data_IF_975921476545
#
_entry.id   IF_975921476545
#
_cell.length_a   1.000
_cell.length_b   1.000
_cell.length_c   1.000
_cell.angle_alpha   90.00
_cell.angle_beta   90.00
_cell.angle_gamma   90.00
#
_symmetry.space_group_name_H-M   'P 1'
#
loop_
_entity.id
_entity.type
_entity.pdbx_description
1 polymer ?
#
# COMPACT_ATOMS: atom_id res chain seq x y z
N UNK A 1 -11.90 -4.49 19.89
CA UNK A 1 -11.00 -5.21 19.14
C UNK A 1 -10.85 -4.98 17.50
N UNK A 2 -9.70 -4.99 16.46
CA UNK A 2 -9.72 -4.65 15.04
C UNK A 2 -8.93 -5.95 14.42
N UNK A 3 -9.24 -6.13 13.74
CA UNK A 3 -8.56 -6.79 12.66
C UNK A 3 -7.13 -5.95 11.95
N UNK A 4 -6.00 -6.91 12.05
CA UNK A 4 -5.07 -6.71 11.63
C UNK A 4 -4.42 -7.16 10.13
N UNK A 5 -5.37 -8.07 9.32
CA UNK A 5 -5.11 -8.37 8.11
C UNK A 5 -4.47 -7.79 7.03
N UNK A 6 -4.45 -6.29 7.11
CA UNK A 6 -3.89 -5.62 6.37
C UNK A 6 -2.45 -5.44 6.28
N UNK A 7 -2.52 -4.98 7.24
CA UNK A 7 -1.20 -5.72 8.47
C UNK A 7 -0.19 -6.40 7.66
N UNK A 8 -0.93 -7.55 8.09
CA UNK A 8 -0.57 -9.17 7.96
C UNK A 8 -0.12 -9.37 6.88
N UNK A 9 -1.14 -9.23 5.77
CA UNK A 9 -0.78 -9.15 4.07
C UNK A 9 0.65 -8.31 3.56
N UNK A 10 0.87 -7.10 3.66
CA UNK A 10 1.74 -6.36 3.62
C UNK A 10 3.03 -6.65 4.01
N UNK A 11 3.37 -7.21 5.90
CA UNK A 11 4.49 -8.08 6.04
C UNK A 11 4.53 -9.32 5.62
N UNK A 12 3.52 -9.89 4.99
CA UNK A 12 3.94 -10.91 4.09
C UNK A 12 4.56 -10.99 2.38
N UNK A 13 4.61 -9.26 1.86
CA UNK A 13 4.64 -9.17 1.15
C UNK A 13 3.68 -9.97 -0.11
N UNK A 14 1.91 -10.25 -0.17
CA UNK A 14 1.22 -10.46 -0.68
C UNK A 14 0.52 -9.34 -1.02
N UNK A 15 -0.23 -9.21 -2.25
CA UNK A 15 -1.68 -8.60 -2.58
C UNK A 15 -2.50 -9.15 -1.80
N UNK A 16 -3.30 -8.10 -1.52
CA UNK A 16 -4.95 -8.42 -1.67
C UNK A 16 -5.48 -9.05 -2.64
N UNK A 17 -5.44 -9.43 -3.84
CA UNK A 17 -5.55 -9.85 -4.90
C UNK A 17 -5.66 -11.39 -4.49
N UNK A 18 -4.06 -12.02 -3.94
CA UNK A 18 -3.43 -13.18 -3.78
C UNK A 18 -4.39 -13.54 -2.53
N UNK A 19 -4.04 -12.58 -1.28
CA UNK A 19 -4.90 -12.87 0.14
C UNK A 19 -6.36 -13.71 -0.29
N UNK A 20 -7.16 -12.76 -1.40
CA UNK A 20 -8.47 -13.87 -1.92
C UNK A 20 -8.44 -14.85 -2.42
N UNK A 21 -7.47 -15.16 -3.37
CA UNK A 21 -7.35 -16.17 -4.10
C UNK A 21 -7.06 -17.60 -2.88
N UNK A 22 -6.04 -17.23 -2.17
CA UNK A 22 -5.60 -18.24 -0.88
C UNK A 22 -6.12 -19.08 -0.21
N UNK A 23 -6.79 -17.81 0.14
CA UNK A 23 -8.38 -17.99 1.36
C UNK A 23 -9.90 -18.56 1.11
N UNK A 24 -10.18 -18.51 -0.12
CA UNK A 24 -10.93 -19.09 -1.10
C UNK A 24 -12.30 -18.23 -0.11
N UNK A 25 -12.00 -17.10 0.49
CA UNK A 25 -13.22 -16.16 0.62
C UNK A 25 -13.91 -15.86 -0.78
N UNK A 26 -15.46 -15.38 0.54
CA UNK A 26 -15.97 -14.77 -1.03
C UNK A 26 -15.38 -12.68 -1.26
N UNK A 27 -15.47 -12.53 -2.86
CA UNK A 27 -14.22 -11.98 -2.52
C UNK A 27 -14.90 -9.97 -1.84
N UNK A 28 -15.95 -10.00 -1.69
CA UNK A 28 -16.45 -8.58 -0.68
C UNK A 28 -16.06 -9.12 0.66
N UNK A 29 -15.74 -10.03 1.21
CA UNK A 29 -15.49 -10.44 2.74
C UNK A 29 -13.91 -10.16 2.55
N UNK A 30 -13.27 -10.64 1.29
CA UNK A 30 -11.62 -10.75 1.67
C UNK A 30 -11.42 -9.00 1.25
N UNK A 31 -12.10 -8.22 0.52
CA UNK A 31 -11.79 -7.06 0.24
C UNK A 31 -12.22 -6.49 1.56
N UNK A 32 -13.37 -6.71 2.24
CA UNK A 32 -13.37 -5.92 3.58
C UNK A 32 -12.65 -6.09 4.72
N UNK A 33 -11.77 -7.49 4.67
CA UNK A 33 -11.12 -7.45 5.66
C UNK A 33 -10.23 -6.82 5.43
N UNK A 34 -9.17 -6.44 4.34
CA UNK A 34 -8.25 -5.65 3.81
C UNK A 34 -8.90 -4.64 4.17
N UNK A 35 -9.52 -3.47 4.21
CA UNK A 35 -9.96 -2.22 3.86
C UNK A 35 -10.53 -1.30 5.11
N UNK A 36 -11.61 -2.27 5.96
CA UNK A 36 -11.80 -2.03 6.96
C UNK A 36 -11.64 -2.89 8.26
N UNK A 37 -10.71 -2.22 9.16
CA UNK A 37 -9.75 -2.67 10.44
C UNK A 37 -11.19 -3.07 11.51
N UNK A 38 -12.00 -2.71 11.23
CA UNK A 38 -13.64 -2.71 12.28
C UNK A 38 -14.04 -4.09 12.06
N UNK A 39 -14.26 -4.15 10.69
CA UNK A 39 -14.87 -5.49 10.23
C UNK A 39 -13.60 -6.38 10.68
N UNK A 40 -14.44 -7.50 11.50
CA UNK A 40 -14.19 -8.55 12.64
C UNK A 40 -14.79 -9.82 11.58
N UNK A 41 -13.89 -10.86 11.07
CA UNK A 41 -14.30 -12.14 10.87
C UNK A 41 -14.88 -12.97 11.78
N UNK A 42 -16.07 -13.72 10.98
CA UNK A 42 -16.77 -14.45 11.79
C UNK A 42 -15.94 -15.92 12.47
N UNK A 43 -16.36 -16.79 12.73
CA UNK A 43 -15.48 -18.02 13.27
C UNK A 43 -15.11 -18.63 12.27
N UNK A 44 -15.74 -19.41 11.20
CA UNK A 44 -15.53 -19.84 10.02
C UNK A 44 -14.42 -19.17 9.02
N UNK A 45 -14.94 -17.83 8.98
CA UNK A 45 -13.58 -16.98 8.32
C UNK A 45 -11.97 -17.10 8.99
N UNK A 46 -12.36 -16.60 9.85
CA UNK A 46 -11.12 -16.64 10.97
C UNK A 46 -10.39 -18.17 10.86
N UNK A 47 -11.09 -18.97 10.62
CA UNK A 47 -10.50 -20.51 10.73
C UNK A 47 -10.29 -20.80 9.23
N UNK A 48 -10.86 -20.87 8.26
CA UNK A 48 -9.69 -20.41 7.05
C UNK A 48 -8.59 -19.42 6.61
N UNK A 49 -8.76 -18.51 7.35
CA UNK A 49 -7.29 -17.44 7.18
C UNK A 49 -6.63 -18.67 8.17
N UNK A 50 -6.90 -18.96 9.05
CA UNK A 50 -5.54 -19.00 10.18
C UNK A 50 -5.28 -20.56 9.46
N UNK A 51 -6.02 -21.39 9.08
CA UNK A 51 -5.46 -22.79 8.41
C UNK A 51 -5.08 -22.63 6.96
N UNK A 52 -4.77 -21.54 6.16
CA UNK A 52 -4.23 -21.11 4.67
C UNK A 52 -2.91 -20.81 5.10
N UNK A 53 -3.05 -19.40 6.18
CA UNK A 53 -1.61 -18.98 6.61
C UNK A 53 -0.73 -19.71 7.72
N UNK A 54 -1.50 -20.79 8.18
CA UNK A 54 -0.66 -21.65 9.59
C UNK A 54 -0.08 -20.66 10.69
N UNK A 55 -1.37 -20.22 11.09
CA UNK A 55 -1.40 -18.81 11.72
C UNK A 55 -2.46 -19.10 12.90
N UNK A 56 -2.28 -18.17 14.43
CA UNK A 56 -3.07 -18.26 15.08
C UNK A 56 -3.62 -16.96 15.25
N UNK A 57 -5.09 -16.74 15.70
CA UNK A 57 -5.97 -16.00 15.45
C UNK A 57 -5.15 -14.59 15.85
N UNK A 58 -4.03 -14.43 17.29
CA UNK A 58 -4.01 -13.12 17.62
C UNK A 58 -2.77 -12.52 16.59
N UNK A 59 -2.41 -13.44 15.49
CA UNK A 59 -1.54 -12.47 14.49
C UNK A 59 -2.13 -11.93 13.81
N UNK A 60 -3.64 -11.87 13.43
CA UNK A 60 -4.27 -11.22 12.34
C UNK A 60 -5.70 -10.56 13.67
N UNK A 61 -5.63 -10.93 14.67
CA UNK A 61 -6.85 -9.82 15.34
C UNK A 61 -6.05 -9.18 16.62
N UNK A 62 -6.60 -7.52 17.02
CA UNK A 62 -5.96 -6.91 18.15
C UNK A 62 -6.63 -6.46 18.85
N UNK A 63 -6.33 -6.07 20.06
CA UNK A 63 -7.57 -5.54 21.20
C UNK A 63 -6.87 -3.67 21.29
N UNK A 64 -7.65 -2.99 21.51
CA UNK A 64 -7.27 -1.51 21.43
C UNK A 64 -7.90 -1.13 22.57
N UNK A 65 -6.64 -0.11 22.92
CA UNK A 65 -7.14 0.49 24.74
C UNK A 65 -7.56 1.73 23.84
N UNK A 66 -8.76 2.72 24.14
CA UNK A 66 -9.24 3.42 24.19
C UNK A 66 -8.29 4.59 25.03
N UNK A 67 -8.16 4.02 25.93
CA UNK A 67 -7.12 5.49 26.92
C UNK A 67 -6.18 5.52 26.55
N UNK A 68 -5.55 4.94 25.35
CA UNK A 68 -4.15 4.87 25.03
C UNK A 68 -4.04 6.36 23.72
N UNK A 69 -4.93 6.78 23.61
CA UNK A 69 -5.47 7.86 21.85
C UNK A 69 -5.03 9.41 22.32
N UNK A 70 -4.33 9.66 23.59
CA UNK A 70 -3.36 10.98 22.77
C UNK A 70 -2.34 11.33 22.01
N UNK A 71 -1.98 10.34 21.59
CA UNK A 71 -0.58 10.33 21.03
C UNK A 71 -0.33 9.63 19.52
N UNK A 72 -0.99 9.11 19.31
CA UNK A 72 -1.02 8.63 17.96
C UNK A 72 -1.95 9.20 16.29
N UNK A 73 -2.04 10.07 16.30
CA UNK A 73 -2.83 10.87 15.51
C UNK A 73 -2.15 11.78 14.67
N UNK A 74 -0.85 12.39 15.24
CA UNK A 74 0.23 13.34 14.81
C UNK A 74 1.16 12.86 14.06
N UNK A 75 1.62 11.55 13.86
CA UNK A 75 2.86 11.17 13.00
C UNK A 75 2.44 10.76 11.35
N UNK A 76 1.16 10.57 11.18
CA UNK A 76 0.79 9.72 9.67
C UNK A 76 0.74 11.07 9.12
N UNK A 77 0.41 12.11 8.86
CA UNK A 77 0.44 13.11 8.51
C UNK A 77 1.51 13.95 7.65
N UNK A 78 2.63 13.71 8.60
CA UNK A 78 3.64 14.07 7.95
C UNK A 78 4.58 13.11 7.32
N UNK A 79 4.65 11.87 7.46
CA UNK A 79 5.59 11.12 6.28
C UNK A 79 4.88 10.77 5.14
N UNK A 80 3.34 10.64 5.08
CA UNK A 80 2.45 10.24 4.10
C UNK A 80 2.95 11.64 3.03
N UNK A 81 2.71 13.09 3.64
CA UNK A 81 3.31 14.34 2.53
C UNK A 81 4.63 14.35 2.33
N UNK A 82 5.50 13.96 2.61
CA UNK A 82 6.87 13.61 2.49
C UNK A 82 7.28 12.69 1.40
N UNK A 83 6.33 11.90 1.25
CA UNK A 83 6.27 10.77 0.68
C UNK A 83 5.95 11.02 -1.13
N UNK A 84 4.57 11.84 -0.96
CA UNK A 84 4.27 12.29 -2.35
C UNK A 84 4.83 13.60 -3.04
N UNK A 85 5.40 14.46 -2.23
CA UNK A 85 6.32 15.54 -2.30
C UNK A 85 7.21 15.09 -3.34
N UNK A 86 8.25 13.88 -2.69
CA UNK A 86 9.53 13.59 -3.17
C UNK A 86 9.45 13.17 -4.90
N UNK A 87 8.25 12.18 -4.82
CA UNK A 87 8.08 11.36 -6.48
C UNK A 87 7.66 12.64 -7.56
N UNK A 88 7.00 13.76 -7.15
CA UNK A 88 6.85 14.63 -7.80
C UNK A 88 7.68 15.17 -8.12
N UNK A 89 9.11 15.74 -7.36
CA UNK A 89 10.13 16.07 -7.85
C UNK A 89 10.87 15.83 -8.84
N UNK A 90 11.26 14.13 -8.85
CA UNK A 90 12.01 13.35 -9.20
C UNK A 90 11.48 13.39 -11.17
N UNK A 91 9.92 13.29 -11.47
CA UNK A 91 9.70 13.22 -12.26
C UNK A 91 9.56 14.73 -13.29
N UNK A 92 10.04 15.95 -12.58
CA UNK A 92 9.94 17.61 -12.75
C UNK A 92 11.24 17.40 -13.21
N UNK A 93 12.05 16.74 -12.51
CA UNK A 93 13.76 17.09 -12.82
C UNK A 93 14.32 16.61 -14.02
N UNK A 94 13.50 14.64 -14.46
CA UNK A 94 13.75 14.53 -15.80
C UNK A 94 13.11 14.98 -16.83
N UNK A 95 11.79 15.38 -16.87
CA UNK A 95 11.44 16.12 -18.11
C UNK A 95 12.32 17.51 -18.69
N UNK A 96 12.33 18.09 -17.48
CA UNK A 96 13.20 19.16 -17.97
C UNK A 96 15.05 19.00 -18.47
N UNK A 97 15.26 17.87 -18.13
CA UNK A 97 16.44 16.75 -18.40
C UNK A 97 16.25 16.55 -19.94
N UNK A 98 15.33 15.90 -20.30
CA UNK A 98 14.71 15.14 -21.65
C UNK A 98 14.33 16.46 -22.50
N UNK A 99 13.76 17.67 -21.66
CA UNK A 99 13.58 18.62 -23.06
C UNK A 99 14.94 19.31 -23.42
N UNK A 100 15.93 19.65 -22.17
CA UNK A 100 17.33 20.05 -22.53
C UNK A 100 18.03 19.23 -23.52
N UNK A 101 18.17 17.90 -23.81
CA UNK A 101 18.66 16.97 -24.59
C UNK A 101 18.06 17.37 -25.95
N UNK A 102 16.45 17.76 -26.00
CA UNK A 102 15.94 17.60 -27.68
C UNK A 102 16.30 19.27 -27.75
N UNK A 103 16.68 20.04 -27.30
CA UNK A 103 17.14 21.73 -27.70
C UNK A 103 18.48 21.48 -28.31
N UNK A 104 19.10 20.56 -27.73
CA UNK A 104 20.72 20.70 -27.90
C UNK A 104 20.66 19.85 -29.26
N UNK A 105 19.79 18.90 -29.57
CA UNK A 105 19.79 17.82 -30.99
C UNK A 105 19.03 18.99 -31.80
N UNK A 106 18.80 20.03 -31.75
CA UNK A 106 17.73 20.85 -32.84
C UNK A 106 18.36 21.82 -33.59
N UNK A 107 19.67 22.42 -32.42
CA UNK A 107 20.54 23.15 -32.80
C UNK A 107 22.04 22.69 -33.60
N UNK A 108 22.13 21.52 -33.49
CA UNK A 108 23.56 20.89 -34.17
C UNK A 108 23.07 20.42 -35.92
N UNK A 109 21.76 20.63 -36.13
CA UNK A 109 21.14 20.22 -37.66
C UNK A 109 21.50 21.45 -38.51
N UNK A 110 22.48 21.64 -38.87
CA UNK A 110 22.15 23.01 -39.85
C UNK A 110 22.80 22.24 -40.71
N UNK A 111 21.49 22.30 -42.12
CA UNK A 111 21.84 21.97 -43.63
C UNK A 111 22.91 22.46 -44.41
N UNK A 112 23.50 21.21 -44.35
CA UNK A 112 24.86 20.86 -45.87
C UNK A 112 24.28 21.81 -46.98
N UNK A 113 24.35 22.90 -47.33
CA UNK A 113 24.11 23.82 -48.60
C UNK A 113 25.22 22.62 -49.49
N UNK A 114 25.12 22.14 -50.36
CA UNK A 114 25.74 21.89 -51.62
C UNK A 114 25.70 22.91 -52.41
#
# INVERSE_FOLDING_TARGET
>A
MFNKISKFIEHKGISRYRFWQDTQLGRDTAYRLCNDPFYIPTGNVLDKICSTYKIQPGEILGWYDESETSELTAESSQEIQLKQNKKQKEDIDNEKEKSKLIAINAVFSEPKAS
#
